data_IF_497406921012
#
_entry.id   IF_497406921012
#
_cell.length_a   1.000
_cell.length_b   1.000
_cell.length_c   1.000
_cell.angle_alpha   90.00
_cell.angle_beta   90.00
_cell.angle_gamma   90.00
#
_symmetry.space_group_name_H-M   'P 1'
#
loop_
_entity.id
_entity.type
_entity.pdbx_description
1 polymer ?
#
# COMPACT_ATOMS: atom_id res chain seq x y z
N UNK A 1 -10.27 -13.19 -17.53
CA UNK A 1 -10.06 -12.57 -16.34
C UNK A 1 -9.72 -11.72 -16.77
N UNK A 2 -9.94 -10.57 -15.57
CA UNK A 2 -9.74 -9.17 -16.08
C UNK A 2 -7.92 -8.96 -15.56
N UNK A 3 -8.18 -7.61 -16.45
CA UNK A 3 -6.27 -7.19 -16.32
C UNK A 3 -6.63 -5.60 -15.76
N UNK A 4 -6.49 -5.30 -15.09
CA UNK A 4 -5.53 -3.54 -14.77
C UNK A 4 -4.15 -3.51 -14.63
N UNK A 5 -4.16 -2.11 -14.82
CA UNK A 5 -2.78 -1.70 -15.11
C UNK A 5 -3.24 -0.91 -12.93
N UNK A 6 -2.15 -0.64 -12.55
CA UNK A 6 -2.25 -0.45 -11.10
C UNK A 6 -1.49 0.95 -10.81
N UNK A 7 -1.43 2.21 -10.51
CA UNK A 7 -0.55 2.71 -9.82
C UNK A 7 -0.77 3.39 -8.70
N UNK A 8 0.28 4.34 -7.87
CA UNK A 8 0.06 5.16 -6.77
C UNK A 8 1.35 6.27 -6.71
N UNK A 9 1.35 7.18 -5.91
CA UNK A 9 1.95 8.11 -5.44
C UNK A 9 2.98 8.58 -6.64
N UNK A 10 2.42 8.71 -7.88
CA UNK A 10 2.44 9.35 -8.62
C UNK A 10 2.94 10.58 -8.86
N UNK A 11 2.65 11.85 -7.79
CA UNK A 11 3.16 12.62 -7.31
C UNK A 11 3.36 13.81 -8.84
N UNK A 12 3.00 13.73 -9.43
CA UNK A 12 2.88 14.89 -10.95
C UNK A 12 3.41 16.20 -10.77
N UNK A 13 2.84 16.34 -9.54
CA UNK A 13 3.44 18.33 -9.08
C UNK A 13 4.93 18.33 -9.30
N UNK A 14 5.89 17.01 -8.85
CA UNK A 14 7.06 17.20 -8.55
C UNK A 14 7.90 17.09 -9.39
N UNK A 15 7.36 16.27 -10.95
CA UNK A 15 7.85 16.61 -11.96
C UNK A 15 7.33 16.61 -13.56
N UNK A 16 7.67 16.38 -14.54
CA UNK A 16 7.46 17.03 -15.60
C UNK A 16 6.57 16.11 -16.23
N UNK A 17 5.42 15.78 -15.27
CA UNK A 17 4.40 14.66 -15.26
C UNK A 17 5.28 12.80 -15.40
N UNK A 18 3.64 12.15 -15.37
CA UNK A 18 3.93 10.76 -15.65
C UNK A 18 3.59 10.16 -17.06
N UNK A 19 4.81 9.05 -17.63
CA UNK A 19 5.11 8.94 -19.40
C UNK A 19 3.91 7.96 -18.72
N UNK A 20 2.33 7.91 -19.54
CA UNK A 20 1.93 6.83 -19.37
C UNK A 20 2.09 5.29 -20.02
N UNK A 21 2.57 4.07 -20.16
CA UNK A 21 3.25 3.31 -20.46
C UNK A 21 1.98 2.47 -21.55
N UNK A 22 2.68 1.88 -22.56
CA UNK A 22 1.99 0.92 -23.68
C UNK A 22 1.71 -0.48 -22.97
N UNK A 23 0.63 -0.85 -22.53
CA UNK A 23 0.40 -2.48 -22.33
C UNK A 23 0.46 -3.18 -23.31
N UNK A 24 1.12 -4.63 -22.89
CA UNK A 24 1.63 -5.49 -23.62
C UNK A 24 0.14 -6.37 -24.49
N UNK A 25 -0.93 -5.92 -23.68
CA UNK A 25 -2.33 -6.26 -24.59
C UNK A 25 -3.66 -5.35 -23.70
N UNK A 26 -4.41 -5.91 -24.04
CA UNK A 26 -5.53 -4.43 -23.48
C UNK A 26 -6.16 -4.75 -21.66
N UNK A 27 -6.21 -4.00 -21.64
CA UNK A 27 -6.42 -3.62 -19.86
C UNK A 27 -8.01 -3.89 -19.60
N UNK A 28 -8.82 -4.06 -19.11
CA UNK A 28 -10.22 -3.47 -18.77
C UNK A 28 -10.10 -2.48 -17.56
N UNK A 29 -9.21 -1.95 -17.25
CA UNK A 29 -9.69 -0.74 -16.35
C UNK A 29 -8.11 -0.40 -15.81
N UNK A 30 -8.27 0.83 -15.25
CA UNK A 30 -6.58 1.34 -14.03
C UNK A 30 -7.25 1.06 -12.77
N UNK A 31 -6.70 1.27 -12.10
CA UNK A 31 -6.54 1.57 -10.84
C UNK A 31 -5.84 2.66 -10.05
N UNK A 32 -5.50 3.28 -9.74
CA UNK A 32 -4.48 4.23 -8.70
C UNK A 32 -5.10 4.30 -7.74
N UNK A 33 -3.70 4.42 -6.68
CA UNK A 33 -3.69 4.31 -5.08
C UNK A 33 -3.59 5.97 -4.28
N UNK A 34 -4.03 6.72 -4.98
CA UNK A 34 -3.94 7.83 -4.57
C UNK A 34 -2.13 8.81 -4.62
N UNK A 35 -2.16 10.12 -4.17
CA UNK A 35 -1.16 11.02 -4.31
C UNK A 35 -0.91 11.14 -6.06
N UNK A 36 -1.62 11.33 -6.89
CA UNK A 36 -1.59 11.44 -7.91
C UNK A 36 -1.26 13.05 -8.68
N UNK A 37 -2.08 14.17 -7.81
CA UNK A 37 -1.28 15.63 -7.79
C UNK A 37 -2.10 16.27 -6.41
N UNK A 38 -1.45 17.66 -6.29
CA UNK A 38 -2.44 18.43 -5.43
C UNK A 38 -3.10 19.14 -5.93
N UNK A 39 -3.96 20.43 -5.19
CA UNK A 39 -4.66 21.36 -5.87
C UNK A 39 -5.40 21.11 -6.72
N UNK A 40 -6.17 20.05 -6.78
CA UNK A 40 -7.41 19.87 -7.64
C UNK A 40 -7.25 19.66 -9.56
N UNK A 41 -5.93 19.11 -9.55
CA UNK A 41 -5.22 18.35 -10.76
C UNK A 41 -5.14 16.68 -10.65
N UNK A 42 -5.51 16.21 -9.60
CA UNK A 42 -5.54 14.96 -9.54
C UNK A 42 -6.53 13.93 -10.64
N UNK A 43 -7.24 14.57 -11.25
CA UNK A 43 -7.76 13.96 -12.24
C UNK A 43 -7.21 14.45 -13.48
N UNK A 44 -6.21 14.82 -13.60
CA UNK A 44 -5.44 15.29 -15.28
C UNK A 44 -5.03 13.45 -15.53
N UNK A 45 -4.42 13.06 -15.08
CA UNK A 45 -3.62 11.46 -15.36
C UNK A 45 -4.82 10.79 -15.47
N UNK A 46 -5.87 10.41 -14.95
CA UNK A 46 -7.08 9.69 -14.89
C UNK A 46 -7.97 9.74 -16.15
N UNK A 47 -8.18 10.93 -16.82
CA UNK A 47 -8.51 11.73 -17.69
C UNK A 47 -7.46 11.31 -19.02
N UNK A 48 -6.19 11.59 -18.55
CA UNK A 48 -5.24 11.28 -19.82
C UNK A 48 -5.36 9.46 -19.90
N UNK A 49 -5.06 8.76 -18.83
CA UNK A 49 -5.14 7.38 -18.93
C UNK A 49 -6.56 6.39 -19.83
N UNK A 50 -7.54 7.31 -18.99
CA UNK A 50 -8.88 6.64 -19.81
C UNK A 50 -8.57 7.20 -21.50
N UNK A 51 -8.25 8.25 -21.66
CA UNK A 51 -8.03 8.56 -23.22
C UNK A 51 -7.28 7.28 -23.79
N UNK A 52 -5.88 7.73 -22.93
CA UNK A 52 -4.86 6.57 -24.14
C UNK A 52 -5.51 5.37 -23.97
N UNK A 53 -5.93 4.88 -22.91
CA UNK A 53 -6.44 3.04 -22.90
C UNK A 53 -7.61 2.76 -23.39
N UNK A 54 -8.28 3.78 -23.52
CA UNK A 54 -10.02 3.87 -23.82
C UNK A 54 -10.90 2.51 -22.73
N UNK A 55 -10.36 2.60 -21.42
CA UNK A 55 -10.90 1.50 -20.29
C UNK A 55 -11.55 2.47 -19.04
N UNK A 56 -12.27 2.34 -18.21
CA UNK A 56 -12.40 2.95 -16.86
C UNK A 56 -11.18 3.05 -15.81
N UNK A 57 -11.29 4.61 -15.19
CA UNK A 57 -9.89 4.53 -14.30
C UNK A 57 -10.92 4.55 -13.00
N UNK A 58 -10.64 4.00 -12.21
CA UNK A 58 -10.62 4.16 -10.45
C UNK A 58 -9.53 4.91 -9.49
N UNK A 59 -9.84 5.48 -9.10
CA UNK A 59 -8.72 6.47 -7.98
C UNK A 59 -9.51 6.51 -6.76
N UNK A 60 -8.53 6.28 -5.90
CA UNK A 60 -8.91 6.54 -4.30
C UNK A 60 -8.05 8.13 -3.72
N UNK A 61 -8.45 9.01 -3.09
CA UNK A 61 -7.34 9.81 -2.66
C UNK A 61 -6.27 9.25 -2.15
N UNK A 62 -5.29 9.60 -1.98
CA UNK A 62 -3.94 9.77 -0.80
C UNK A 62 -4.63 11.07 0.13
N UNK A 63 -3.59 11.15 0.52
CA UNK A 63 -3.63 12.68 1.76
C UNK A 63 -3.07 13.86 1.29
N UNK A 64 -2.06 13.73 -0.47
CA UNK A 64 -1.89 14.74 -1.32
C UNK A 64 -3.09 15.57 -2.08
N UNK A 65 -3.70 14.83 -2.54
CA UNK A 65 -4.96 15.49 -3.16
C UNK A 65 -5.66 16.76 -2.74
N UNK A 66 -5.58 16.76 -0.69
CA UNK A 66 -6.03 17.49 -0.68
C UNK A 66 -4.94 18.44 0.18
N UNK A 67 -3.65 18.25 -0.37
CA UNK A 67 -2.47 18.94 0.07
C UNK A 67 -2.61 19.95 -0.02
N UNK A 68 -2.93 21.70 0.15
CA UNK A 68 -2.69 23.18 -0.25
C UNK A 68 -4.05 23.66 -0.42
N UNK A 69 -4.97 22.47 -0.55
CA UNK A 69 -6.86 22.98 -0.79
C UNK A 69 -7.11 22.95 0.45
N UNK A 70 -8.71 23.48 0.05
CA UNK A 70 -9.96 23.58 1.15
C UNK A 70 -10.20 22.09 0.79
N UNK A 71 -10.65 20.94 1.50
CA UNK A 71 -11.22 20.11 1.36
C UNK A 71 -12.49 20.06 0.78
N UNK A 72 -13.29 20.63 1.38
CA UNK A 72 -14.59 20.94 1.13
C UNK A 72 -15.10 21.66 -0.29
N UNK A 73 -14.02 22.54 -0.57
CA UNK A 73 -13.87 23.10 -2.03
C UNK A 73 -13.67 22.12 -3.22
N UNK A 74 -12.24 21.35 -2.72
CA UNK A 74 -11.69 20.18 -3.91
C UNK A 74 -12.51 19.18 -3.61
N UNK A 75 -13.62 18.90 -3.13
CA UNK A 75 -14.55 17.98 -3.35
C UNK A 75 -15.58 18.36 -4.15
N UNK A 76 -16.47 19.35 -4.08
CA UNK A 76 -17.35 20.13 -5.28
C UNK A 76 -16.51 20.29 -6.71
N UNK A 77 -15.11 20.88 -6.42
CA UNK A 77 -14.64 20.96 -7.45
C UNK A 77 -14.91 19.65 -8.23
N UNK A 78 -13.88 18.59 -7.82
CA UNK A 78 -13.69 16.72 -8.39
C UNK A 78 -15.32 16.54 -8.95
N UNK A 79 -16.63 16.94 -7.98
CA UNK A 79 -17.90 16.41 -8.99
C UNK A 79 -17.81 17.25 -10.21
N UNK A 80 -17.37 18.39 -9.89
CA UNK A 80 -17.56 19.11 -11.10
C UNK A 80 -16.70 18.20 -12.63
N UNK A 81 -15.32 18.59 -12.22
CA UNK A 81 -14.88 18.12 -12.84
C UNK A 81 -14.96 16.47 -13.94
N UNK A 82 -15.39 15.90 -12.89
CA UNK A 82 -16.16 14.62 -12.64
C UNK A 82 -17.15 14.28 -13.83
N UNK A 83 -18.44 15.12 -14.06
CA UNK A 83 -19.57 15.70 -14.40
C UNK A 83 -18.76 15.93 -15.80
N UNK A 84 -18.05 16.85 -15.91
CA UNK A 84 -17.36 16.97 -17.39
C UNK A 84 -16.56 16.26 -17.87
N UNK A 85 -15.58 15.12 -17.62
CA UNK A 85 -14.98 14.39 -18.30
C UNK A 85 -16.02 13.04 -18.19
N UNK A 86 -17.24 12.84 -17.48
CA UNK A 86 -18.24 12.20 -18.30
C UNK A 86 -18.81 12.48 -19.00
N UNK A 87 -19.20 13.62 -19.52
CA UNK A 87 -20.18 14.51 -20.63
C UNK A 87 -18.94 14.36 -21.65
N UNK A 88 -17.40 14.07 -21.75
CA UNK A 88 -16.75 13.48 -22.74
C UNK A 88 -17.22 11.82 -23.45
N UNK A 89 -17.37 11.13 -22.36
CA UNK A 89 -17.58 9.75 -22.40
C UNK A 89 -16.52 9.00 -21.80
N UNK A 90 -15.65 9.88 -20.92
CA UNK A 90 -15.03 9.26 -19.98
C UNK A 90 -15.15 8.64 -18.38
N UNK A 91 -14.99 7.04 -18.45
CA UNK A 91 -15.18 6.53 -17.13
C UNK A 91 -14.28 6.49 -16.12
N UNK A 92 -14.67 7.52 -15.43
CA UNK A 92 -13.79 8.02 -14.32
C UNK A 92 -14.56 7.98 -12.85
N UNK A 93 -14.04 7.16 -12.24
CA UNK A 93 -14.47 6.81 -10.81
C UNK A 93 -13.40 6.78 -9.67
N UNK A 94 -13.96 8.16 -8.23
CA UNK A 94 -13.18 8.35 -7.45
C UNK A 94 -14.09 7.96 -6.46
N UNK A 95 -13.51 6.93 -5.30
CA UNK A 95 -13.58 6.36 -4.20
C UNK A 95 -12.96 6.96 -3.01
N UNK A 96 -14.16 7.11 -2.05
CA UNK A 96 -13.75 8.13 -0.90
C UNK A 96 -14.36 7.37 0.42
N UNK A 97 -13.61 6.04 0.66
CA UNK A 97 -14.70 5.12 1.12
C UNK A 97 -16.00 4.29 0.68
N UNK A 98 -15.93 3.74 -0.56
CA UNK A 98 -16.91 3.29 -1.41
C UNK A 98 -16.37 2.41 -2.19
N UNK A 99 -17.64 1.66 -2.69
CA UNK A 99 -17.52 0.48 -3.34
C UNK A 99 -18.06 0.58 -5.62
N UNK A 100 -16.63 -0.14 -6.06
CA UNK A 100 -17.75 0.23 -7.12
C UNK A 100 -17.33 -0.98 -8.17
N UNK A 101 -18.01 -1.73 -9.12
CA UNK A 101 -17.65 -3.08 -10.30
C UNK A 101 -16.97 -2.48 -10.86
N UNK A 102 -15.69 -3.43 -11.69
CA UNK A 102 -15.42 -3.00 -12.84
C UNK A 102 -14.95 -4.14 -13.77
N UNK A 103 -15.38 -4.88 -14.55
CA UNK A 103 -15.06 -5.77 -14.94
C UNK A 103 -15.37 -7.34 -14.10
N UNK A 104 -16.23 -7.40 -13.48
CA UNK A 104 -17.12 -8.09 -12.65
C UNK A 104 -15.95 -8.64 -11.33
N UNK A 105 -15.51 -7.31 -10.80
CA UNK A 105 -14.62 -7.57 -10.60
C UNK A 105 -14.88 -6.23 -8.82
N UNK A 106 -15.08 -6.23 -7.61
CA UNK A 106 -14.84 -5.59 -6.79
C UNK A 106 -13.86 -5.02 -6.29
N UNK A 107 -14.38 -3.69 -6.17
CA UNK A 107 -13.08 -2.55 -6.19
C UNK A 107 -14.28 -1.87 -4.46
N UNK A 108 -13.09 -1.95 -3.55
CA UNK A 108 -13.20 -1.29 -2.24
C UNK A 108 -12.30 -0.44 -2.27
N UNK A 109 -12.27 1.14 -2.52
CA UNK A 109 -11.48 2.42 -1.78
C UNK A 109 -11.81 3.08 -1.27
N UNK A 110 -10.87 3.68 -0.37
CA UNK A 110 -10.51 4.62 0.52
C UNK A 110 -9.08 4.82 0.97
N UNK A 111 -9.18 6.71 1.66
CA UNK A 111 -7.49 6.66 2.07
C UNK A 111 -7.37 6.03 3.14
N UNK A 112 -8.48 5.29 3.81
CA UNK A 112 -7.95 5.03 5.13
C UNK A 112 -7.88 5.41 6.65
N UNK A 113 -6.97 6.59 6.19
CA UNK A 113 -6.60 7.37 7.19
C UNK A 113 -6.20 6.12 8.23
N UNK A 114 -5.48 6.76 9.36
CA UNK A 114 -4.83 6.14 10.81
C UNK A 114 -5.64 6.41 11.99
N UNK A 115 -5.58 5.48 12.82
CA UNK A 115 -5.77 5.28 14.08
C UNK A 115 -4.89 5.70 15.19
N UNK A 116 -3.50 6.48 15.07
CA UNK A 116 -2.43 6.28 15.70
C UNK A 116 -1.77 5.25 16.66
N UNK A 117 -2.60 3.51 16.53
CA UNK A 117 -2.83 2.41 17.16
C UNK A 117 -1.60 1.44 16.59
N UNK A 118 -0.74 1.94 15.75
CA UNK A 118 0.12 0.85 14.94
C UNK A 118 1.17 0.33 16.13
N UNK A 119 1.46 0.74 17.34
CA UNK A 119 2.14 0.60 17.81
C UNK A 119 2.01 0.21 19.69
N UNK A 120 1.20 -0.51 20.07
CA UNK A 120 0.79 -0.71 21.24
C UNK A 120 1.68 0.04 22.42
N UNK A 121 1.20 0.75 23.55
CA UNK A 121 1.93 1.96 24.36
C UNK A 121 2.22 2.68 24.11
N UNK A 122 2.44 3.04 22.38
CA UNK A 122 2.76 4.12 22.04
C UNK A 122 1.70 5.24 21.66
N UNK A 123 0.48 4.83 21.75
CA UNK A 123 -0.62 5.85 20.92
C UNK A 123 -0.70 7.23 21.50
N UNK A 124 -0.55 7.97 22.79
CA UNK A 124 -0.14 8.54 23.05
C UNK A 124 1.40 9.68 22.84
N UNK A 125 1.91 8.61 22.37
CA UNK A 125 3.04 9.29 21.61
C UNK A 125 2.59 10.02 20.27
N UNK A 126 2.34 8.97 19.80
CA UNK A 126 1.91 9.22 18.22
C UNK A 126 0.42 10.45 17.92
N UNK A 127 -0.33 10.52 18.80
CA UNK A 127 -0.96 11.46 18.76
C UNK A 127 -0.36 12.54 19.18
N UNK A 128 0.56 12.95 19.83
CA UNK A 128 1.63 14.22 19.99
C UNK A 128 2.61 14.62 18.97
N UNK A 129 3.22 13.30 18.32
CA UNK A 129 4.43 13.46 17.48
C UNK A 129 3.89 13.47 16.09
N UNK A 130 2.69 12.71 15.39
CA UNK A 130 2.52 12.36 14.33
C UNK A 130 1.74 14.05 13.70
N UNK A 131 0.21 14.88 14.79
CA UNK A 131 0.34 16.04 14.49
C UNK A 131 1.01 17.10 13.89
N UNK A 132 2.39 17.04 15.01
CA UNK A 132 3.34 18.35 14.95
C UNK A 132 4.20 17.79 13.84
N UNK A 133 4.87 17.20 13.50
CA UNK A 133 5.57 16.62 12.29
C UNK A 133 4.88 16.38 10.92
N UNK A 134 4.05 15.81 10.81
CA UNK A 134 3.45 15.35 9.19
C UNK A 134 2.67 16.74 8.45
N UNK A 135 3.52 16.78 7.53
CA UNK A 135 2.43 18.00 6.81
C UNK A 135 1.36 18.01 6.41
N UNK A 136 0.61 17.01 6.61
CA UNK A 136 -1.06 16.54 6.38
C UNK A 136 -1.31 18.25 7.23
N UNK A 137 -1.19 17.91 8.49
CA UNK A 137 -1.59 18.83 9.51
C UNK A 137 -1.16 20.15 9.74
N UNK A 138 -0.36 20.43 8.57
CA UNK A 138 -0.05 21.70 7.86
C UNK A 138 -0.92 22.73 6.69
N UNK A 139 -0.80 21.58 5.65
CA UNK A 139 -0.81 21.78 4.38
C UNK A 139 -2.49 21.59 4.13
N UNK A 140 -3.24 20.66 5.04
CA UNK A 140 -4.71 20.33 4.66
C UNK A 140 -5.75 20.97 5.96
N UNK A 141 -6.79 21.76 4.90
CA UNK A 141 -7.82 22.69 5.57
C UNK A 141 -8.93 21.81 5.24
N UNK A 142 -9.77 21.53 6.25
CA UNK A 142 -10.76 20.86 5.82
C UNK A 142 -11.89 21.84 5.43
N UNK A 143 -11.92 23.07 6.25
CA UNK A 143 -13.10 24.19 5.81
C UNK A 143 -12.02 25.37 5.53
N UNK A 144 -12.48 27.13 5.27
CA UNK A 144 -11.77 28.07 4.99
C UNK A 144 -11.21 28.43 6.22
N UNK A 145 -9.95 28.71 6.82
CA UNK A 145 -9.37 29.08 8.27
C UNK A 145 -9.07 27.74 9.20
N UNK A 146 -9.81 26.63 8.78
CA UNK A 146 -10.02 25.45 9.74
C UNK A 146 -8.75 24.24 9.24
N UNK A 147 -7.64 23.91 9.46
CA UNK A 147 -6.27 23.36 9.24
C UNK A 147 -7.09 21.64 10.05
N UNK A 148 -6.42 20.53 9.39
CA UNK A 148 -7.16 19.23 9.74
C UNK A 148 -6.12 19.01 10.97
N UNK A 149 -6.70 18.42 11.94
CA UNK A 149 -6.70 17.97 12.89
C UNK A 149 -6.26 16.17 13.57
N UNK A 150 -5.46 16.17 13.99
CA UNK A 150 -5.50 14.52 14.96
C UNK A 150 -6.57 13.67 15.13
N UNK A 151 -8.07 14.63 15.78
CA UNK A 151 -9.29 14.12 15.85
C UNK A 151 -9.96 14.01 14.41
N UNK A 152 -9.95 14.97 13.13
CA UNK A 152 -10.24 14.88 11.83
C UNK A 152 -9.37 13.23 11.13
N UNK A 153 -8.21 12.99 11.50
CA UNK A 153 -7.93 12.10 11.39
C UNK A 153 -8.71 11.08 11.59
N UNK A 154 -8.61 10.66 13.30
CA UNK A 154 -9.99 9.94 13.88
C UNK A 154 -10.70 9.39 13.36
N UNK A 155 -11.55 10.61 13.31
CA UNK A 155 -13.16 10.77 12.51
C UNK A 155 -12.77 9.88 11.19
N UNK A 156 -12.33 10.59 10.39
CA UNK A 156 -12.02 9.68 8.90
C UNK A 156 -11.68 8.16 8.59
N UNK A 157 -10.53 7.94 9.91
CA UNK A 157 -10.08 6.39 9.82
C UNK A 157 -11.25 5.31 9.93
N UNK A 158 -12.50 5.88 11.47
CA UNK A 158 -13.06 5.42 11.68
C UNK A 158 -14.24 4.96 10.54
N UNK A 159 -14.83 6.37 9.86
CA UNK A 159 -15.50 5.97 8.77
C UNK A 159 -15.53 5.26 7.96
N UNK A 160 -14.43 5.21 7.01
CA UNK A 160 -13.64 4.83 5.94
C UNK A 160 -13.50 3.22 6.53
N UNK A 161 -12.66 2.88 7.64
CA UNK A 161 -12.85 1.36 7.70
C UNK A 161 -14.07 0.88 8.21
N UNK A 162 -14.87 1.73 8.66
CA UNK A 162 -15.84 1.19 8.78
C UNK A 162 -16.85 0.71 7.33
N UNK A 163 -16.82 1.62 6.05
CA UNK A 163 -17.11 1.59 4.92
C UNK A 163 -16.21 0.02 4.40
N UNK A 164 -15.33 -0.18 4.65
CA UNK A 164 -14.94 -1.20 3.38
C UNK A 164 -14.66 -2.39 4.26
N UNK A 165 -15.05 -2.22 6.02
CA UNK A 165 -14.96 -3.53 6.41
C UNK A 165 -16.92 -3.75 6.20
N UNK A 166 -17.88 -3.37 6.08
CA UNK A 166 -19.21 -3.63 6.16
C UNK A 166 -19.03 -3.83 4.44
N UNK A 167 -18.16 -3.30 3.54
CA UNK A 167 -18.27 -4.03 2.12
C UNK A 167 -17.72 -5.32 2.25
N UNK A 168 -17.14 -5.48 2.72
CA UNK A 168 -15.82 -7.22 2.91
C UNK A 168 -16.87 -8.26 3.61
N UNK A 169 -17.32 -7.43 3.99
CA UNK A 169 -18.91 -8.85 5.04
C UNK A 169 -19.78 -9.01 4.26
N UNK A 170 -19.93 -8.05 3.15
CA UNK A 170 -20.92 -8.72 1.86
C UNK A 170 -20.45 -9.95 1.38
N UNK A 171 -21.06 -10.92 1.04
CA UNK A 171 -20.96 -11.83 -0.02
C UNK A 171 -20.67 -10.99 -1.34
N UNK A 172 -19.68 -11.33 -1.93
CA UNK A 172 -19.35 -11.40 -3.50
C UNK A 172 -18.66 -12.09 -4.55
N UNK A 173 -19.82 -13.22 -5.31
CA UNK A 173 -19.41 -13.98 -5.68
C UNK A 173 -18.18 -14.02 -6.80
N UNK A 174 -17.18 -12.91 -6.83
CA UNK A 174 -16.22 -12.93 -7.66
C UNK A 174 -15.15 -12.35 -6.91
N UNK A 175 -13.76 -11.92 -7.74
CA UNK A 175 -12.68 -11.12 -6.68
C UNK A 175 -12.78 -9.94 -6.39
N UNK A 176 -12.41 -9.61 -5.36
CA UNK A 176 -12.54 -8.30 -3.78
C UNK A 176 -10.96 -7.62 -4.47
N UNK A 177 -10.73 -6.77 -4.45
CA UNK A 177 -9.64 -5.25 -4.82
C UNK A 177 -10.36 -4.77 -3.83
N UNK A 178 -9.33 -4.30 -2.69
CA UNK A 178 -9.41 -2.99 -1.89
C UNK A 178 -8.03 -2.04 -2.14
N UNK A 179 -8.54 -0.86 -1.74
CA UNK A 179 -7.11 -0.07 -2.19
C UNK A 179 -7.39 1.18 -1.40
N UNK A 180 -6.05 1.66 -0.40
CA UNK A 180 -5.88 2.21 1.10
C UNK A 180 -5.06 3.42 0.26
N UNK A 181 -4.75 4.30 0.57
CA UNK A 181 -3.32 5.30 0.72
C UNK A 181 -2.71 4.62 1.73
N UNK A 182 -3.23 4.76 3.09
CA UNK A 182 -2.61 4.38 4.24
C UNK A 182 -2.51 2.87 4.29
N UNK A 183 -1.47 2.96 5.14
CA UNK A 183 -1.37 1.01 5.35
C UNK A 183 -1.85 0.20 6.04
N UNK A 184 -2.49 -0.35 5.96
CA UNK A 184 -3.69 -1.25 6.94
C UNK A 184 -3.20 -2.03 7.98
N UNK A 185 -1.63 -2.69 7.36
CA UNK A 185 -1.25 -3.84 8.40
C UNK A 185 0.09 -3.32 9.10
N UNK A 186 0.64 -3.41 10.23
CA UNK A 186 2.08 -2.89 10.85
C UNK A 186 3.15 -3.67 9.63
N UNK A 187 2.73 -5.21 9.29
CA UNK A 187 3.80 -6.08 8.69
C UNK A 187 4.48 -5.37 7.49
N UNK A 188 4.12 -4.73 6.58
CA UNK A 188 4.30 -3.72 5.64
C UNK A 188 4.92 -2.13 5.79
N UNK A 189 5.20 -2.42 6.98
CA UNK A 189 6.18 -0.91 7.36
C UNK A 189 7.78 -1.21 7.15
N UNK A 190 8.18 -0.46 6.18
CA UNK A 190 9.57 -0.48 6.16
C UNK A 190 10.48 -0.89 7.35
N UNK A 191 11.26 -2.04 7.61
CA UNK A 191 12.05 -2.41 8.82
C UNK A 191 13.15 -1.43 9.24
N UNK A 192 13.61 -0.31 8.48
CA UNK A 192 14.58 0.54 9.03
C UNK A 192 13.58 2.09 10.04
N UNK A 193 12.19 1.79 9.68
CA UNK A 193 11.46 2.44 10.58
C UNK A 193 10.87 1.85 11.56
N UNK A 194 11.18 0.80 12.35
CA UNK A 194 11.01 -0.19 13.17
C UNK A 194 12.22 -0.02 14.06
N UNK A 195 13.29 0.98 13.78
CA UNK A 195 14.77 1.19 14.13
C UNK A 195 14.83 2.67 14.82
N UNK A 196 15.07 2.46 16.01
CA UNK A 196 15.44 4.35 16.31
C UNK A 196 14.80 3.83 17.73
N UNK A 197 14.05 5.42 18.17
CA UNK A 197 13.70 5.82 19.25
C UNK A 197 12.33 5.65 19.13
N UNK A 198 11.23 5.53 20.33
CA UNK A 198 9.71 4.95 20.40
C UNK A 198 9.38 6.83 19.48
N UNK A 199 9.94 7.46 19.52
CA UNK A 199 9.60 9.12 18.77
C UNK A 199 9.58 8.50 17.35
N UNK A 200 10.61 8.38 16.50
CA UNK A 200 10.76 7.87 15.74
C UNK A 200 10.33 6.57 15.31
N UNK A 201 10.02 5.49 15.59
CA UNK A 201 8.78 4.81 15.27
C UNK A 201 6.72 5.13 15.66
N UNK A 202 6.84 5.55 16.69
CA UNK A 202 5.66 6.54 16.77
C UNK A 202 5.09 7.16 15.17
N UNK A 203 5.47 8.08 14.78
CA UNK A 203 5.98 8.63 13.73
C UNK A 203 5.12 7.62 12.26
N UNK A 204 5.15 6.75 12.47
CA UNK A 204 5.00 5.34 11.01
C UNK A 204 3.40 4.87 12.07
N UNK A 205 3.18 5.46 13.10
CA UNK A 205 1.60 5.36 13.39
C UNK A 205 0.61 6.59 12.69
N UNK A 206 1.25 7.48 11.73
CA UNK A 206 0.59 8.37 11.07
C UNK A 206 0.45 8.30 9.43
N UNK A 207 1.29 7.16 9.16
CA UNK A 207 1.43 6.32 7.79
C UNK A 207 0.86 5.15 7.93
N UNK A 208 0.07 3.85 8.88
CA UNK A 208 -0.02 3.36 8.98
C UNK A 208 -0.96 2.34 10.50
N UNK A 209 -2.00 1.55 10.54
CA UNK A 209 -2.74 1.07 11.12
C UNK A 209 -2.09 -0.10 11.32
N UNK A 210 -3.00 -1.24 12.53
CA UNK A 210 -2.53 -2.26 12.54
C UNK A 210 -4.01 -3.15 13.03
N UNK A 211 -4.43 -3.60 11.62
CA UNK A 211 -5.67 -4.24 11.20
C UNK A 211 -5.64 -5.57 10.67
N UNK A 212 -4.61 -6.62 11.55
CA UNK A 212 -5.03 -7.41 10.35
C UNK A 212 -5.70 -8.62 10.87
N UNK A 213 -5.99 -8.61 12.68
CA UNK A 213 -6.80 -9.23 13.23
C UNK A 213 -8.06 -9.28 12.43
N UNK A 214 -8.72 -7.91 11.80
CA UNK A 214 -9.50 -7.84 11.24
C UNK A 214 -9.62 -8.25 9.84
N UNK A 215 -8.84 -8.01 9.39
CA UNK A 215 -8.35 -8.50 7.88
C UNK A 215 -8.69 -9.59 7.45
N UNK A 216 -7.80 -10.93 8.03
CA UNK A 216 -7.42 -12.17 7.92
C UNK A 216 -9.11 -13.00 7.73
N UNK A 217 -9.88 -11.91 8.09
CA UNK A 217 -11.48 -12.98 8.24
C UNK A 217 -12.06 -12.75 6.72
N UNK A 218 -11.40 -11.93 6.30
CA UNK A 218 -12.27 -11.60 4.99
C UNK A 218 -11.53 -12.74 3.57
N UNK A 219 -12.28 -12.82 2.63
CA UNK A 219 -11.50 -12.74 1.51
C UNK A 219 -11.43 -11.75 0.33
N UNK A 220 -9.97 -11.40 0.46
CA UNK A 220 -9.18 -10.50 -0.40
C UNK A 220 -8.87 -11.09 -1.40
N UNK A 221 -8.62 -10.60 -2.72
CA UNK A 221 -8.47 -11.26 -3.35
C UNK A 221 -7.13 -10.68 -3.71
N UNK A 222 -6.68 -9.00 -3.69
CA UNK A 222 -5.72 -8.03 -3.53
C UNK A 222 -5.88 -7.21 -2.88
N UNK A 223 -5.26 -6.49 -1.96
CA UNK A 223 -5.48 -5.06 -1.59
C UNK A 223 -3.72 -4.12 -2.23
N UNK A 224 -4.18 -2.98 -2.42
CA UNK A 224 -3.57 -2.33 -3.29
C UNK A 224 -3.05 -1.00 -2.21
N UNK A 225 -2.15 -0.48 -2.27
CA UNK A 225 -1.59 0.51 -1.12
C UNK A 225 -0.88 1.59 -1.55
N UNK A 226 -0.40 3.01 -0.94
CA UNK A 226 0.11 3.82 -1.42
C UNK A 226 1.25 3.95 -0.56
N UNK A 227 1.29 5.49 -0.60
CA UNK A 227 2.09 6.55 0.99
C UNK A 227 3.28 6.17 1.47
N UNK A 228 3.99 4.91 1.47
CA UNK A 228 5.07 4.52 2.01
C UNK A 228 6.38 4.46 0.74
N UNK A 229 6.60 5.80 0.81
CA UNK A 229 8.29 5.45 -0.10
C UNK A 229 8.88 4.60 0.50
N UNK A 230 9.39 3.32 0.48
CA UNK A 230 10.22 2.20 0.43
C UNK A 230 11.45 2.81 -0.42
N UNK A 231 11.56 4.08 -1.69
CA UNK A 231 13.02 4.68 -2.13
C UNK A 231 13.58 4.91 -1.03
N UNK A 232 14.63 4.51 -1.05
CA UNK A 232 15.71 5.31 -0.68
C UNK A 232 16.25 6.64 -2.25
N UNK A 233 16.27 7.04 -2.22
CA UNK A 233 16.75 8.58 -3.01
C UNK A 233 17.82 7.47 -4.09
N UNK A 234 17.44 7.23 -5.24
CA UNK A 234 17.51 6.46 -6.19
C UNK A 234 17.57 7.29 -7.20
N UNK A 235 19.40 7.52 -8.03
CA UNK A 235 19.46 8.50 -9.04
C UNK A 235 18.80 7.86 -10.44
N UNK A 236 18.17 9.33 -11.03
CA UNK A 236 17.71 9.05 -12.33
C UNK A 236 17.68 7.56 -12.94
N UNK A 237 19.10 7.67 -12.80
CA UNK A 237 19.53 6.12 -13.73
C UNK A 237 19.26 4.78 -13.31
N UNK A 238 18.98 4.74 -11.75
CA UNK A 238 19.07 3.51 -10.90
C UNK A 238 17.30 3.50 -10.97
N UNK A 239 16.56 4.86 -10.99
CA UNK A 239 14.91 4.67 -11.28
C UNK A 239 14.79 4.29 -12.58
N UNK A 240 15.73 4.73 -13.76
CA UNK A 240 15.35 3.95 -15.43
C UNK A 240 15.74 2.64 -15.77
N UNK A 241 16.50 2.27 -14.56
CA UNK A 241 17.07 0.52 -14.62
C UNK A 241 16.55 -0.57 -14.34
N UNK A 242 15.25 0.11 -12.93
CA UNK A 242 14.40 -0.55 -12.26
C UNK A 242 13.45 -0.64 -13.31
N UNK A 243 12.94 0.71 -13.72
CA UNK A 243 11.77 0.90 -14.67
C UNK A 243 12.14 -0.13 -16.58
N UNK A 244 12.88 0.14 -16.50
CA UNK A 244 13.25 -0.78 -17.58
C UNK A 244 13.80 -2.53 -17.03
N UNK A 245 14.18 -2.57 -15.69
CA UNK A 245 14.22 -4.04 -15.05
C UNK A 245 12.30 -4.42 -14.59
N UNK A 246 11.77 -3.73 -14.80
CA UNK A 246 10.30 -3.91 -14.62
C UNK A 246 9.48 -4.39 -13.01
N UNK A 247 10.20 -3.12 -12.34
CA UNK A 247 10.06 -2.99 -10.91
C UNK A 247 9.75 -1.67 -10.25
N UNK A 248 8.81 -1.03 -10.82
CA UNK A 248 7.55 0.16 -10.04
C UNK A 248 6.76 0.19 -10.73
N UNK A 249 5.34 -0.60 -10.00
CA UNK A 249 4.28 -0.51 -10.22
C UNK A 249 4.14 -1.01 -8.50
N UNK A 250 3.31 -0.43 -7.97
CA UNK A 250 2.41 -0.91 -6.50
C UNK A 250 1.32 -1.02 -6.92
N UNK A 251 1.03 -2.42 -6.74
CA UNK A 251 0.47 -3.53 -5.66
C UNK A 251 1.20 -4.39 -5.73
N UNK A 252 2.86 -4.47 -6.02
CA UNK A 252 3.16 -5.49 -5.91
C UNK A 252 4.16 -5.91 -4.65
N UNK A 253 3.36 -5.74 -3.81
CA UNK A 253 3.98 -6.17 -1.96
C UNK A 253 3.15 -7.63 -1.38
N UNK A 254 1.60 -7.62 -1.89
CA UNK A 254 1.53 -9.16 -1.62
C UNK A 254 1.96 -10.15 -2.09
N UNK A 255 2.34 -9.71 -3.64
CA UNK A 255 3.19 -10.95 -4.54
C UNK A 255 4.60 -10.93 -4.04
N UNK A 256 5.24 -10.29 -3.81
CA UNK A 256 6.66 -9.91 -3.61
C UNK A 256 7.07 -10.37 -2.31
N UNK A 257 5.73 -10.15 -1.24
CA UNK A 257 6.28 -10.87 0.35
C UNK A 257 6.03 -12.47 0.41
N UNK A 258 5.36 -12.67 -0.54
CA UNK A 258 5.04 -14.31 -0.89
C UNK A 258 5.82 -14.88 -1.84
N UNK A 259 5.97 -14.74 -3.49
CA UNK A 259 6.59 -14.50 -4.36
C UNK A 259 8.79 -14.25 -4.75
N UNK A 260 8.68 -12.92 -4.08
CA UNK A 260 10.33 -12.34 -4.23
C UNK A 260 10.88 -12.53 -3.15
N UNK A 261 10.49 -13.62 -2.05
CA UNK A 261 11.62 -13.69 -1.12
C UNK A 261 12.84 -14.60 -1.73
N UNK A 262 13.67 -13.94 -2.21
CA UNK A 262 14.99 -13.91 -2.20
C UNK A 262 15.47 -12.67 -2.15
N UNK A 263 15.13 -12.00 -0.95
CA UNK A 263 16.35 -11.07 -0.22
C UNK A 263 17.02 -11.94 0.39
N UNK A 264 18.25 -11.99 0.40
CA UNK A 264 19.51 -12.88 0.85
C UNK A 264 19.56 -12.89 2.39
N UNK A 265 18.37 -11.59 3.04
CA UNK A 265 18.44 -11.45 4.18
C UNK A 265 17.52 -11.83 4.83
N UNK A 266 16.43 -12.03 4.46
CA UNK A 266 14.85 -13.06 5.25
C UNK A 266 15.17 -14.62 5.48
N UNK A 267 14.34 -14.76 5.61
CA UNK A 267 14.06 -16.45 6.62
C UNK A 267 12.96 -16.99 5.17
N UNK A 268 13.46 -17.40 4.34
CA UNK A 268 12.45 -18.29 3.60
C UNK A 268 11.73 -19.67 4.43
N UNK A 269 10.95 -19.70 3.60
CA UNK A 269 9.52 -20.53 3.80
C UNK A 269 10.55 -22.03 4.10
N UNK A 270 11.05 -22.12 2.76
CA UNK A 270 12.39 -23.31 2.42
C UNK A 270 13.41 -23.29 3.73
N UNK A 271 13.93 -22.43 4.35
CA UNK A 271 15.11 -22.42 5.08
C UNK A 271 14.65 -22.63 6.21
N UNK A 272 12.90 -22.22 6.54
CA UNK A 272 12.21 -22.69 8.08
C UNK A 272 11.70 -24.15 8.01
N UNK A 273 11.20 -24.83 6.62
CA UNK A 273 10.86 -25.74 6.55
C UNK A 273 12.29 -27.27 6.70
N UNK A 274 13.54 -26.63 6.37
CA UNK A 274 14.67 -27.13 6.55
C UNK A 274 14.87 -27.44 8.19
N UNK A 275 14.86 -25.82 8.88
CA UNK A 275 15.00 -26.02 10.14
C UNK A 275 14.52 -26.69 11.07
N UNK A 276 12.84 -27.36 10.77
CA UNK A 276 12.01 -28.24 11.37
C UNK A 276 12.74 -29.85 11.14
N UNK A 277 13.05 -29.92 9.49
CA UNK A 277 13.30 -31.41 9.33
C UNK A 277 14.94 -31.39 9.98
N UNK A 278 15.61 -30.15 10.09
CA UNK A 278 17.48 -30.43 11.24
C UNK A 278 16.85 -30.83 12.41
N UNK A 279 15.47 -30.22 12.68
CA UNK A 279 15.54 -30.32 14.39
C UNK A 279 15.13 -31.55 14.67
N UNK A 280 14.10 -32.19 14.18
CA UNK A 280 13.94 -33.67 13.99
C UNK A 280 15.01 -34.29 13.81
N UNK A 281 16.41 -34.08 13.19
CA UNK A 281 16.84 -35.01 12.90
C UNK A 281 18.43 -35.01 13.98
N UNK A 282 18.22 -34.11 15.04
CA UNK A 282 19.09 -33.87 16.27
C UNK A 282 19.22 -32.56 16.68
N UNK A 283 20.28 -32.37 17.85
CA UNK A 283 20.90 -31.21 17.92
C UNK A 283 21.88 -30.93 18.03
N UNK A 284 22.72 -32.04 17.11
CA UNK A 284 24.43 -31.30 16.41
C UNK A 284 24.09 -30.61 14.99
N UNK A 285 23.08 -30.92 13.88
CA UNK A 285 22.53 -30.73 12.81
C UNK A 285 21.90 -29.36 13.23
N UNK A 286 21.09 -29.08 14.42
CA UNK A 286 20.64 -27.67 14.51
C UNK A 286 21.03 -26.85 14.70
N UNK A 287 22.19 -27.21 15.57
CA UNK A 287 23.21 -26.38 15.84
C UNK A 287 23.91 -25.85 14.91
N UNK A 288 24.59 -26.71 13.67
CA UNK A 288 25.31 -26.45 12.76
C UNK A 288 24.50 -25.46 12.10
N UNK A 289 23.31 -25.54 11.53
CA UNK A 289 22.17 -24.96 10.72
C UNK A 289 21.84 -23.74 10.70
N UNK A 290 22.10 -23.52 12.32
CA UNK A 290 21.60 -22.09 13.38
C UNK A 290 23.32 -21.17 12.92
N UNK A 291 24.48 -21.96 13.22
CA UNK A 291 25.65 -21.24 12.79
C UNK A 291 25.78 -20.66 11.37
N UNK A 292 25.34 -20.99 10.50
CA UNK A 292 25.43 -20.91 8.99
C UNK A 292 24.43 -20.20 8.61
N UNK A 293 23.55 -19.72 9.42
CA UNK A 293 22.36 -18.64 9.32
C UNK A 293 23.21 -17.45 9.92
N UNK A 294 23.94 -17.75 11.03
CA UNK A 294 24.44 -16.31 11.84
C UNK A 294 25.20 -15.55 11.07
N UNK A 295 25.89 -16.36 10.51
CA UNK A 295 27.15 -16.00 9.55
C UNK A 295 26.48 -15.17 8.26
N UNK A 296 25.43 -15.40 7.96
CA UNK A 296 24.34 -14.62 6.57
C UNK A 296 23.60 -13.35 7.50
N UNK A 297 24.65 -12.10 7.32
CA UNK A 297 23.95 -10.74 7.40
C UNK A 297 22.10 -10.68 6.80
N UNK A 298 21.27 -10.21 7.62
CA UNK A 298 20.36 -9.38 7.12
C UNK A 298 20.20 -7.97 6.97
N UNK A 299 20.23 -7.14 8.08
CA UNK A 299 20.43 -5.79 8.04
C UNK A 299 21.28 -5.13 8.94
N UNK A 300 22.36 -4.18 8.61
CA UNK A 300 22.91 -3.45 9.24
C UNK A 300 24.11 -4.78 10.54
N UNK A 301 23.81 -4.60 11.80
CA UNK A 301 24.23 -5.68 12.22
C UNK A 301 23.64 -7.32 12.31
N UNK A 302 22.13 -7.30 12.03
CA UNK A 302 21.45 -7.70 12.12
C UNK A 302 21.54 -9.49 11.32
N UNK A 303 21.51 -10.35 12.20
CA UNK A 303 22.06 -11.96 11.47
C UNK A 303 20.68 -12.44 11.29
N UNK A 304 20.63 -13.27 10.08
CA UNK A 304 19.23 -13.90 9.76
C UNK A 304 18.73 -15.22 11.10
N UNK A 305 19.73 -15.41 11.58
CA UNK A 305 19.66 -16.31 12.83
C UNK A 305 18.87 -15.64 14.21
N UNK A 306 18.73 -14.06 14.14
CA UNK A 306 17.95 -13.37 15.26
C UNK A 306 16.64 -13.57 14.88
N UNK A 307 16.35 -13.39 13.21
CA UNK A 307 14.71 -13.50 12.83
C UNK A 307 14.20 -14.45 12.41
N UNK A 308 14.82 -15.47 12.50
CA UNK A 308 14.28 -16.69 12.99
C UNK A 308 14.08 -17.21 14.31
N UNK A 309 14.58 -16.70 15.27
CA UNK A 309 14.26 -17.03 16.57
C UNK A 309 12.76 -16.27 16.97
N UNK A 310 13.12 -15.15 15.98
CA UNK A 310 11.97 -13.87 16.65
C UNK A 310 10.39 -14.87 16.11
N UNK A 311 10.68 -15.34 14.81
CA UNK A 311 9.80 -15.70 14.13
C UNK A 311 9.19 -17.34 14.71
N UNK A 312 9.92 -17.94 15.27
CA UNK A 312 9.63 -19.07 16.01
C UNK A 312 8.86 -18.80 17.03
N UNK A 313 9.60 -17.68 18.05
CA UNK A 313 8.82 -17.26 19.18
C UNK A 313 7.16 -17.01 18.86
N UNK A 314 7.02 -16.31 17.36
CA UNK A 314 5.50 -16.00 17.16
C UNK A 314 5.01 -17.11 16.33
N UNK A 315 5.33 -18.45 16.21
CA UNK A 315 5.13 -19.84 15.38
C UNK A 315 4.20 -20.61 16.72
N UNK A 316 5.43 -20.46 18.19
CA UNK A 316 4.34 -21.34 19.22
C UNK A 316 2.91 -20.46 19.68
N UNK A 317 2.57 -19.45 18.58
CA UNK A 317 1.61 -18.18 18.85
C UNK A 317 0.51 -18.92 17.74
N UNK A 318 0.99 -19.79 16.58
CA UNK A 318 -0.15 -20.33 15.80
C UNK A 318 -0.71 -20.36 14.66
N UNK A 319 -0.12 -20.22 13.61
CA UNK A 319 -0.57 -20.45 11.87
C UNK A 319 -0.13 -20.75 10.65
N UNK A 320 -0.89 -21.70 10.37
CA UNK A 320 -0.26 -22.68 8.99
C UNK A 320 -0.39 -22.25 7.42
N UNK A 321 -0.12 -22.70 6.67
CA UNK A 321 -0.46 -22.34 5.14
C UNK A 321 -1.13 -22.87 4.12
N UNK A 322 -1.89 -22.29 3.32
CA UNK A 322 -2.66 -22.88 2.11
C UNK A 322 -2.01 -22.29 1.02
N UNK A 323 -2.69 -22.41 -0.16
CA UNK A 323 -2.28 -22.57 -1.66
C UNK A 323 -2.56 -21.14 -2.56
N UNK A 324 -2.61 -20.62 -3.39
CA UNK A 324 -2.43 -19.28 -4.43
C UNK A 324 -3.18 -19.67 -6.00
N UNK A 325 -3.64 -18.64 -6.47
CA UNK A 325 -3.57 -17.97 -7.99
C UNK A 325 -3.11 -17.44 -8.55
N UNK A 326 -2.86 -16.74 -10.06
CA UNK A 326 -1.86 -16.12 -10.66
C UNK A 326 -2.97 -14.74 -11.41
N UNK A 327 -1.83 -14.08 -10.98
CA UNK A 327 -2.50 -12.32 -11.56
C UNK A 327 -0.85 -12.20 -12.82
N UNK A 328 -1.22 -11.31 -13.40
CA UNK A 328 0.07 -11.10 -14.53
C UNK A 328 0.20 -9.48 -14.83
N UNK A 329 1.29 -8.76 -14.64
CA UNK A 329 2.00 -7.69 -14.59
C UNK A 329 2.24 -7.55 -15.78
N UNK A 330 2.17 -6.56 -16.68
CA UNK A 330 2.84 -6.30 -18.05
C UNK A 330 3.84 -5.49 -17.90
N UNK A 331 5.16 -6.34 -18.71
CA UNK A 331 6.38 -5.34 -18.85
C UNK A 331 6.58 -4.93 -20.45
N UNK A 332 7.39 -4.32 -20.75
CA UNK A 332 7.58 -3.56 -22.03
C UNK A 332 8.28 -4.70 -22.85
N UNK A 333 7.40 -4.84 -23.89
CA UNK A 333 8.50 -5.50 -25.39
C UNK A 333 9.78 -4.73 -25.83
N UNK A 334 10.88 -5.07 -25.93
CA UNK A 334 12.35 -4.77 -26.39
C UNK A 334 11.96 -4.15 -27.77
N UNK A 335 12.54 -3.48 -28.38
CA UNK A 335 13.64 -3.64 -29.35
C UNK A 335 14.88 -2.81 -29.15
#
# INVERSE_FOLDING_TARGET
MARFLVWSDLHDELWEGFDLPDPSAPVDGVLIGGDTHTRGRHLDILAASARKYDCPVVLIWGNHEASGSVWSDLLAEEAHQLAALKAEGLDIRVLHGAVTELAGVRIIGATLWTDFRLYPGLEALARTVVPRLLNDYHAIRTAPGRRFTGADMLALHAEQKAAVFEALAQLYPSATIVMTQHLPVRQLIHPAREIGRDQDRALSAGFASDLWEEIKAHHIHSWIWGHIEIYQKVDRSTRQREVDGHRLANPDHYRLYFSLIRPTHAITQSEFDIFWAVVDAGPDPTAQFLLDLHHQKALGSLRKTEILLERLRELEEGFGPAKEPEIFYSALGTS
#
